data_IF_654073956257
#
_entry.id   IF_654073956257
#
_cell.length_a   1.000
_cell.length_b   1.000
_cell.length_c   1.000
_cell.angle_alpha   90.00
_cell.angle_beta   90.00
_cell.angle_gamma   90.00
#
_symmetry.space_group_name_H-M   'P 1'
#
loop_
_entity.id
_entity.type
_entity.pdbx_description
1 polymer ?
#
# COMPACT_ATOMS: atom_id res chain seq x y z
N UNK A 1 39.42 48.01 -66.79
CA UNK A 1 38.03 46.69 -66.63
C UNK A 1 37.55 47.37 -65.93
N UNK A 2 35.65 47.14 -65.97
CA UNK A 2 34.62 48.22 -65.63
C UNK A 2 34.42 47.68 -64.26
N UNK A 3 34.15 48.65 -63.36
CA UNK A 3 33.55 48.13 -61.63
C UNK A 3 32.30 47.96 -61.90
N UNK A 4 31.31 47.93 -62.71
CA UNK A 4 30.16 47.15 -62.45
C UNK A 4 30.44 45.71 -62.41
N UNK A 5 30.93 44.81 -63.56
CA UNK A 5 31.57 43.80 -63.32
C UNK A 5 31.97 43.41 -62.18
N UNK A 6 33.14 44.16 -61.46
CA UNK A 6 33.34 43.51 -59.91
C UNK A 6 32.33 43.20 -58.79
N UNK A 7 31.43 44.60 -58.75
CA UNK A 7 30.52 44.63 -57.98
C UNK A 7 29.53 43.74 -57.76
N UNK A 8 29.24 42.88 -59.53
CA UNK A 8 28.30 41.93 -59.45
C UNK A 8 29.24 40.53 -59.04
N UNK A 9 30.72 40.62 -59.36
CA UNK A 9 31.18 39.20 -59.13
C UNK A 9 31.13 39.34 -57.18
N UNK A 10 30.88 40.32 -56.84
CA UNK A 10 31.44 40.07 -55.06
C UNK A 10 30.09 39.86 -54.85
N UNK A 11 28.72 41.11 -55.26
CA UNK A 11 27.15 39.93 -54.95
C UNK A 11 27.16 38.87 -54.93
N UNK A 12 27.49 38.03 -55.88
CA UNK A 12 27.33 36.91 -56.46
C UNK A 12 28.08 35.82 -55.39
N UNK A 13 29.61 36.20 -54.89
CA UNK A 13 30.43 35.54 -53.56
C UNK A 13 29.61 35.73 -52.43
N UNK A 14 28.95 36.64 -52.47
CA UNK A 14 28.46 36.96 -50.82
C UNK A 14 27.46 36.06 -51.16
N UNK A 15 25.83 36.13 -51.73
CA UNK A 15 25.23 35.48 -52.10
C UNK A 15 25.02 33.71 -51.91
N UNK A 16 26.58 33.36 -52.09
CA UNK A 16 26.83 31.87 -52.34
C UNK A 16 27.82 31.61 -50.68
N UNK A 17 28.46 33.06 -50.23
CA UNK A 17 28.71 32.49 -48.84
C UNK A 17 27.39 32.75 -47.75
N UNK A 18 26.28 33.06 -47.89
CA UNK A 18 25.08 33.64 -47.05
C UNK A 18 24.57 32.13 -47.26
N UNK A 19 24.45 31.44 -48.89
CA UNK A 19 23.87 30.14 -48.70
C UNK A 19 24.60 29.00 -48.40
N UNK A 20 25.74 29.33 -48.84
CA UNK A 20 26.14 28.30 -47.84
C UNK A 20 26.56 28.33 -45.97
N UNK A 21 26.50 29.64 -45.42
CA UNK A 21 26.02 29.90 -43.98
C UNK A 21 24.59 28.79 -43.68
N UNK A 22 23.56 29.86 -44.37
CA UNK A 22 22.40 28.79 -44.13
C UNK A 22 22.12 27.68 -44.20
N UNK A 23 22.59 27.16 -45.42
CA UNK A 23 22.50 25.30 -45.19
C UNK A 23 23.29 24.77 -44.39
N UNK A 24 24.99 25.74 -43.76
CA UNK A 24 25.46 24.83 -42.74
C UNK A 24 24.94 25.07 -41.33
N UNK A 25 23.73 26.24 -41.00
CA UNK A 25 23.02 26.10 -39.86
C UNK A 25 22.00 25.14 -39.97
N UNK A 26 20.98 24.98 -41.16
CA UNK A 26 20.14 24.01 -40.77
C UNK A 26 20.90 22.78 -40.87
N UNK A 27 21.68 22.51 -41.22
CA UNK A 27 22.62 20.71 -40.95
C UNK A 27 22.69 20.97 -39.50
N UNK A 28 23.40 21.70 -39.05
CA UNK A 28 23.56 22.04 -37.80
C UNK A 28 22.25 21.55 -36.71
N UNK A 29 20.93 22.68 -37.15
CA UNK A 29 19.81 22.21 -36.28
C UNK A 29 19.14 20.83 -36.32
N UNK A 30 19.26 20.41 -37.58
CA UNK A 30 18.95 18.88 -37.84
C UNK A 30 19.68 17.76 -37.22
N UNK A 31 20.90 17.93 -37.14
CA UNK A 31 21.94 17.04 -36.30
C UNK A 31 21.67 16.97 -35.21
N UNK A 32 21.57 18.23 -34.35
CA UNK A 32 21.13 18.51 -32.92
C UNK A 32 19.55 17.78 -32.29
N UNK A 33 18.70 18.08 -33.20
CA UNK A 33 17.59 17.44 -33.29
C UNK A 33 17.39 15.82 -33.47
N UNK A 34 18.52 15.39 -34.46
CA UNK A 34 18.45 14.32 -34.40
C UNK A 34 18.93 13.50 -33.13
N UNK A 35 19.80 14.25 -32.74
CA UNK A 35 20.91 14.08 -31.50
C UNK A 35 20.04 14.05 -30.40
N UNK A 36 18.95 14.27 -29.96
CA UNK A 36 18.20 14.67 -29.07
C UNK A 36 17.06 13.20 -29.07
N UNK A 37 16.53 13.18 -30.35
CA UNK A 37 15.72 12.23 -30.62
C UNK A 37 16.01 11.00 -30.66
N UNK A 38 17.22 10.79 -30.79
CA UNK A 38 18.17 9.19 -30.74
C UNK A 38 18.20 9.36 -29.32
N UNK A 39 19.08 10.26 -28.46
CA UNK A 39 18.91 10.18 -26.60
C UNK A 39 17.19 9.81 -26.06
N UNK A 40 16.31 10.28 -26.27
CA UNK A 40 14.89 9.79 -25.78
C UNK A 40 14.35 8.80 -26.40
N UNK A 41 15.37 8.14 -27.51
CA UNK A 41 15.04 6.48 -28.01
C UNK A 41 15.19 5.84 -26.80
N UNK A 42 16.63 6.26 -26.93
CA UNK A 42 17.38 5.20 -26.31
C UNK A 42 17.13 5.12 -24.36
N UNK A 43 16.77 6.40 -24.14
CA UNK A 43 16.08 6.38 -22.65
C UNK A 43 14.65 5.98 -22.58
N UNK A 44 13.74 6.21 -23.57
CA UNK A 44 12.50 5.51 -23.43
C UNK A 44 12.93 3.87 -23.77
N UNK A 45 13.55 3.45 -24.55
CA UNK A 45 13.99 1.78 -24.56
C UNK A 45 14.45 1.13 -23.43
N UNK A 46 15.37 2.11 -22.95
CA UNK A 46 15.82 1.14 -21.33
C UNK A 46 14.86 1.04 -20.70
N UNK A 47 13.76 2.40 -20.15
CA UNK A 47 12.53 2.24 -19.23
C UNK A 47 11.97 1.37 -19.57
N UNK A 48 11.69 1.02 -21.43
CA UNK A 48 11.05 -0.25 -21.36
C UNK A 48 11.24 -1.31 -21.26
N UNK A 49 12.40 -1.75 -21.19
CA UNK A 49 13.52 -2.91 -21.33
C UNK A 49 13.69 -3.15 -19.76
N UNK A 50 13.18 -2.07 -18.46
CA UNK A 50 13.26 -2.30 -17.28
C UNK A 50 11.75 -2.57 -17.16
N UNK A 51 10.55 -2.10 -17.02
CA UNK A 51 9.38 -2.56 -17.18
C UNK A 51 9.08 -4.02 -17.80
N UNK A 52 9.73 -4.10 -18.64
CA UNK A 52 9.29 -5.54 -19.18
C UNK A 52 10.12 -6.47 -17.90
N UNK A 53 11.19 -6.24 -17.65
CA UNK A 53 11.65 -7.08 -16.70
C UNK A 53 10.98 -7.63 -15.82
N UNK A 54 10.57 -6.40 -15.14
CA UNK A 54 9.66 -6.16 -13.66
C UNK A 54 8.47 -7.36 -14.52
N UNK A 55 7.38 -6.78 -15.09
CA UNK A 55 6.53 -8.31 -15.23
C UNK A 55 6.68 -9.01 -15.58
N UNK A 56 8.06 -9.59 -15.99
CA UNK A 56 8.51 -10.67 -16.61
C UNK A 56 9.25 -11.96 -14.94
N UNK A 57 9.22 -10.73 -14.14
CA UNK A 57 9.57 -11.19 -12.70
C UNK A 57 8.28 -11.50 -12.21
N UNK A 58 7.83 -10.17 -12.09
CA UNK A 58 6.05 -10.78 -11.38
C UNK A 58 5.02 -11.98 -11.95
N UNK A 59 5.23 -12.11 -13.43
CA UNK A 59 4.59 -12.98 -14.20
C UNK A 59 5.38 -14.27 -13.21
N UNK A 60 6.77 -14.34 -13.28
CA UNK A 60 7.19 -15.16 -12.94
C UNK A 60 7.40 -16.29 -11.45
N UNK A 61 6.79 -15.39 -10.53
CA UNK A 61 6.01 -14.76 -9.21
C UNK A 61 4.63 -15.76 -8.84
N UNK A 62 4.25 -14.72 -10.02
CA UNK A 62 2.18 -15.44 -10.25
C UNK A 62 2.50 -16.48 -11.03
N UNK A 63 3.58 -17.33 -11.88
CA UNK A 63 3.94 -18.57 -12.64
C UNK A 63 3.94 -19.64 -11.63
N UNK A 64 4.49 -19.16 -10.65
CA UNK A 64 5.11 -20.27 -9.50
C UNK A 64 3.83 -20.36 -8.40
N UNK A 65 2.61 -19.49 -8.79
CA UNK A 65 1.36 -19.53 -7.87
C UNK A 65 0.58 -20.30 -9.28
N UNK A 66 0.81 -21.22 -9.33
CA UNK A 66 -0.32 -22.26 -9.83
C UNK A 66 -0.93 -22.88 -9.14
N UNK A 67 -1.61 -22.37 -8.23
CA UNK A 67 -2.72 -22.62 -7.63
C UNK A 67 -4.04 -21.12 -7.44
N UNK A 68 -4.80 -21.14 -8.16
CA UNK A 68 -6.01 -20.36 -8.64
C UNK A 68 -6.07 -19.86 -7.27
N UNK A 69 -6.33 -19.00 -7.06
CA UNK A 69 -6.79 -17.70 -5.68
C UNK A 69 -7.94 -18.47 -5.38
N UNK A 70 -8.75 -18.59 -4.19
CA UNK A 70 -9.62 -19.33 -3.59
C UNK A 70 -10.55 -17.80 -3.53
N UNK A 71 -9.93 -16.81 -3.04
CA UNK A 71 -11.02 -15.63 -2.76
C UNK A 71 -9.80 -14.64 -3.46
N UNK A 72 -10.56 -13.35 -3.89
CA UNK A 72 -10.30 -12.30 -4.48
C UNK A 72 -9.91 -11.11 -3.57
N UNK A 73 -9.04 -9.88 -2.80
CA UNK A 73 -8.94 -9.03 -2.23
C UNK A 73 -9.72 -7.87 -2.61
N UNK A 74 -10.77 -7.51 -1.80
CA UNK A 74 -11.57 -5.93 -1.89
C UNK A 74 -10.82 -4.64 -1.93
N UNK A 75 -11.37 -3.97 -1.45
CA UNK A 75 -10.44 -2.47 -1.64
C UNK A 75 -10.18 -1.47 -0.06
N UNK A 76 -10.62 -2.53 0.93
CA UNK A 76 -9.83 -2.10 2.11
C UNK A 76 -8.71 -2.28 2.50
N UNK A 77 -7.54 -1.85 3.02
CA UNK A 77 -6.58 -2.26 3.43
C UNK A 77 -6.39 -2.78 4.67
N UNK A 78 -5.09 -3.55 4.62
CA UNK A 78 -4.61 -4.25 5.71
C UNK A 78 -4.50 -2.93 7.08
N UNK A 79 -4.98 -2.55 8.57
CA UNK A 79 -4.43 -1.90 9.41
C UNK A 79 -3.06 -1.77 9.96
N UNK A 80 -2.68 -3.46 9.89
CA UNK A 80 -1.68 -3.53 10.18
C UNK A 80 -1.40 -5.62 9.51
N UNK A 81 -0.19 -5.21 9.22
CA UNK A 81 0.22 -6.66 8.17
C UNK A 81 -0.13 -7.94 8.45
N UNK A 82 -0.95 -8.46 7.12
CA UNK A 82 -1.73 -9.08 7.15
C UNK A 82 -3.14 -9.54 8.17
N UNK A 83 -3.81 -8.60 8.62
CA UNK A 83 -4.91 -8.34 9.23
C UNK A 83 -5.84 -9.16 8.07
N UNK A 84 -6.58 -8.85 7.21
CA UNK A 84 -7.81 -8.98 6.82
C UNK A 84 -7.58 -10.43 6.21
N UNK A 85 -6.18 -11.52 6.03
CA UNK A 85 -5.94 -12.74 5.98
C UNK A 85 -5.95 -12.99 7.40
N UNK A 86 -5.59 -12.76 8.64
CA UNK A 86 -5.89 -13.31 9.76
C UNK A 86 -7.13 -13.37 10.59
N UNK A 87 -7.95 -12.45 9.71
CA UNK A 87 -9.64 -11.68 10.37
C UNK A 87 -9.96 -13.32 9.82
N UNK A 88 -9.89 -13.41 8.85
CA UNK A 88 -11.13 -14.43 7.38
C UNK A 88 -10.27 -16.42 8.45
N UNK A 89 -9.31 -16.03 8.24
CA UNK A 89 -8.34 -17.52 8.93
C UNK A 89 -8.97 -17.47 10.39
N UNK A 90 -9.55 -16.33 10.47
CA UNK A 90 -9.76 -16.69 12.31
C UNK A 90 -11.24 -17.52 12.32
N UNK A 91 -11.95 -16.96 11.39
CA UNK A 91 -13.70 -16.85 11.54
C UNK A 91 -13.69 -18.55 11.06
N UNK A 92 -12.71 -19.26 9.76
CA UNK A 92 -12.50 -20.43 9.72
C UNK A 92 -12.47 -21.07 10.66
N UNK A 93 -11.11 -21.15 11.49
CA UNK A 93 -10.93 -21.48 13.06
C UNK A 93 -12.25 -21.46 13.83
N UNK A 94 -13.04 -20.54 13.88
CA UNK A 94 -13.97 -20.53 15.20
C UNK A 94 -14.82 -21.25 14.68
N UNK A 95 -15.42 -21.35 13.53
CA UNK A 95 -16.22 -22.06 12.93
C UNK A 95 -16.10 -23.96 13.28
N UNK A 96 -14.35 -24.28 12.99
CA UNK A 96 -14.32 -25.67 13.09
C UNK A 96 -13.99 -26.08 13.82
N UNK A 97 -13.84 -24.77 15.33
CA UNK A 97 -14.15 -25.09 16.86
C UNK A 97 -15.22 -25.40 16.93
N UNK A 98 -16.11 -24.91 16.98
CA UNK A 98 -17.19 -24.64 17.40
C UNK A 98 -18.85 -26.02 17.00
N UNK A 99 -18.21 -26.75 15.41
CA UNK A 99 -18.93 -27.47 14.88
C UNK A 99 -18.84 -28.96 14.33
N UNK A 100 -17.61 -29.53 14.50
CA UNK A 100 -16.89 -30.57 14.45
C UNK A 100 -16.48 -31.68 15.03
N UNK A 101 -18.00 -32.41 15.19
CA UNK A 101 -17.89 -33.55 15.91
C UNK A 101 -17.88 -34.96 14.98
N UNK A 102 -17.72 -34.87 13.77
CA UNK A 102 -17.32 -35.61 12.65
C UNK A 102 -16.48 -35.44 11.23
N UNK A 103 -15.60 -35.89 10.59
CA UNK A 103 -15.15 -34.94 9.39
C UNK A 103 -16.55 -35.20 8.32
N UNK A 104 -16.52 -33.88 8.16
CA UNK A 104 -17.58 -33.57 6.98
C UNK A 104 -16.21 -32.68 5.55
N UNK A 105 -17.30 -32.45 4.68
CA UNK A 105 -16.30 -31.86 3.41
C UNK A 105 -16.30 -30.14 3.99
N UNK A 106 -16.78 -29.85 4.87
CA UNK A 106 -16.87 -28.29 5.55
C UNK A 106 -15.55 -27.89 6.32
N UNK A 107 -15.49 -29.25 6.94
CA UNK A 107 -14.32 -29.06 7.83
C UNK A 107 -13.10 -29.61 7.58
N UNK A 108 -12.62 -30.66 6.14
CA UNK A 108 -11.71 -30.98 5.25
C UNK A 108 -11.73 -29.54 4.98
N UNK A 109 -12.26 -28.86 3.84
CA UNK A 109 -11.82 -27.23 3.26
C UNK A 109 -11.45 -26.58 4.32
N UNK A 110 -12.28 -26.57 5.55
CA UNK A 110 -11.46 -25.26 6.09
C UNK A 110 -10.16 -25.85 7.08
N UNK A 111 -9.99 -27.03 7.44
CA UNK A 111 -8.98 -27.12 7.39
C UNK A 111 -7.58 -27.31 6.27
N UNK A 112 -7.86 -27.39 5.31
CA UNK A 112 -7.08 -27.68 4.26
C UNK A 112 -6.66 -25.83 4.12
N UNK A 113 -7.36 -25.37 4.27
CA UNK A 113 -7.21 -23.43 3.69
C UNK A 113 -6.31 -22.95 4.88
N UNK A 114 -7.05 -23.15 6.08
CA UNK A 114 -6.39 -22.69 7.45
C UNK A 114 -4.40 -23.13 7.28
N UNK A 115 -4.17 -24.83 6.79
CA UNK A 115 -3.04 -24.85 6.70
C UNK A 115 -2.39 -24.76 5.92
N UNK A 116 -3.00 -24.46 4.60
CA UNK A 116 -2.09 -23.77 3.37
C UNK A 116 -1.70 -22.24 3.45
N UNK A 117 -2.62 -21.41 4.51
CA UNK A 117 -1.75 -20.13 4.14
C UNK A 117 -1.47 -19.85 6.02
N UNK A 118 -0.81 -20.23 6.48
CA UNK A 118 -0.29 -20.21 7.45
C UNK A 118 -0.87 -19.49 8.66
N UNK A 119 -1.81 -19.52 8.93
CA UNK A 119 -2.49 -19.11 9.93
C UNK A 119 -1.67 -19.16 11.46
N UNK A 120 -1.38 -18.14 12.04
CA UNK A 120 -0.48 -17.49 13.09
C UNK A 120 -1.73 -17.34 14.24
N UNK A 121 -2.56 -16.76 14.00
CA UNK A 121 -4.04 -16.71 15.35
C UNK A 121 -3.70 -15.47 15.76
N UNK A 122 -2.83 -14.06 14.90
CA UNK A 122 -2.43 -12.81 15.71
C UNK A 122 -4.01 -12.36 16.04
N UNK A 123 -5.04 -12.66 14.87
CA UNK A 123 -6.44 -11.77 14.97
C UNK A 123 -6.53 -12.68 16.53
N UNK A 124 -6.55 -13.47 17.31
CA UNK A 124 -7.03 -14.05 18.22
C UNK A 124 -6.27 -13.65 19.62
N UNK A 125 -4.57 -13.18 19.18
CA UNK A 125 -4.20 -13.17 20.45
C UNK A 125 -4.10 -11.58 20.81
N UNK A 126 -4.95 -10.83 19.45
CA UNK A 126 -5.26 -9.46 19.92
C UNK A 126 -6.44 -9.46 20.76
N UNK A 127 -7.32 -10.40 20.24
CA UNK A 127 -8.80 -10.07 21.10
C UNK A 127 -8.38 -10.28 22.85
N UNK A 128 -7.60 -11.58 22.98
CA UNK A 128 -7.62 -11.83 23.81
C UNK A 128 -6.57 -10.56 24.95
N UNK A 129 -5.64 -9.57 24.01
CA UNK A 129 -4.71 -8.37 24.23
C UNK A 129 -5.78 -7.50 24.72
N UNK A 130 -6.57 -6.98 24.22
CA UNK A 130 -7.84 -6.02 24.28
C UNK A 130 -8.14 -6.29 25.47
N UNK A 131 -8.98 -7.54 25.66
CA UNK A 131 -9.86 -7.95 26.42
C UNK A 131 -8.46 -8.00 28.18
N UNK A 132 -7.57 -8.58 27.32
CA UNK A 132 -6.82 -8.47 28.91
C UNK A 132 -6.23 -7.13 29.39
N UNK A 133 -6.24 -5.91 28.53
CA UNK A 133 -5.69 -4.70 28.89
C UNK A 133 -6.96 -3.74 29.43
N UNK A 134 -8.14 -4.09 28.95
CA UNK A 134 -9.49 -3.46 29.57
C UNK A 134 -10.53 -4.04 30.89
N UNK A 135 -9.67 -5.50 30.89
CA UNK A 135 -10.87 -6.46 31.83
C UNK A 135 -10.84 -5.64 33.71
N UNK A 136 -10.00 -4.69 33.96
CA UNK A 136 -10.04 -4.27 35.09
C UNK A 136 -9.91 -2.39 35.22
N UNK A 137 -10.19 -2.38 33.82
CA UNK A 137 -9.86 -0.87 33.77
C UNK A 137 -10.79 0.30 35.19
N UNK A 138 -9.94 0.80 35.64
CA UNK A 138 -10.72 1.78 36.25
C UNK A 138 -9.59 3.16 36.23
N UNK A 139 -8.90 3.60 35.59
CA UNK A 139 -8.30 5.05 35.44
C UNK A 139 -6.91 4.66 34.33
N UNK A 140 -7.38 5.58 33.44
CA UNK A 140 -6.00 5.70 32.38
C UNK A 140 -4.69 6.10 33.26
N UNK A 141 -4.38 4.78 33.53
CA UNK A 141 -3.10 5.13 34.38
C UNK A 141 -1.38 5.48 33.37
N UNK A 142 -0.27 5.56 33.16
CA UNK A 142 0.57 5.41 32.27
C UNK A 142 0.97 3.69 32.03
N UNK A 143 0.41 3.09 32.24
CA UNK A 143 0.36 1.68 31.89
C UNK A 143 -0.33 1.36 30.58
N UNK A 144 -1.85 1.82 31.19
CA UNK A 144 -2.79 1.23 30.48
C UNK A 144 -2.79 2.05 28.92
N UNK A 145 -2.25 3.25 29.48
CA UNK A 145 -2.29 4.43 27.99
C UNK A 145 -1.38 3.60 27.28
N UNK A 146 -0.25 3.81 27.87
CA UNK A 146 0.93 2.86 27.08
C UNK A 146 0.71 1.86 26.14
N UNK A 147 -0.26 0.74 26.78
CA UNK A 147 -1.03 -0.79 26.72
C UNK A 147 -1.50 -0.74 25.32
N UNK A 148 -2.98 0.29 25.19
CA UNK A 148 -3.48 0.80 24.60
C UNK A 148 -2.94 1.21 23.14
N UNK A 149 -1.89 2.18 23.46
CA UNK A 149 -1.08 2.64 22.19
C UNK A 149 -0.42 1.56 21.26
N UNK A 150 0.18 0.84 22.13
CA UNK A 150 0.57 -0.07 21.42
C UNK A 150 0.53 -1.39 20.51
N UNK A 151 -1.10 -0.86 21.11
CA UNK A 151 -2.27 -2.06 20.78
C UNK A 151 -2.43 -1.09 19.31
N UNK A 152 -2.27 -0.03 18.92
CA UNK A 152 -2.48 0.24 17.60
C UNK A 152 -4.04 1.59 18.05
N UNK A 153 -3.80 1.66 19.43
CA UNK A 153 -4.71 3.22 19.67
C UNK A 153 -4.40 4.78 19.38
N UNK A 154 -4.89 5.85 18.77
CA UNK A 154 -4.58 6.79 19.11
C UNK A 154 -5.12 7.02 20.14
N UNK A 155 -4.86 7.91 21.33
CA UNK A 155 -5.47 8.21 22.44
C UNK A 155 -5.71 9.97 22.23
N UNK A 156 -6.94 10.61 22.73
CA UNK A 156 -7.37 12.19 22.67
C UNK A 156 -8.59 11.96 23.96
N UNK A 157 -8.60 13.17 24.87
CA UNK A 157 -8.97 13.81 25.72
C UNK A 157 -10.30 14.59 25.16
N UNK A 158 -11.35 14.09 25.71
CA UNK A 158 -13.08 14.80 25.38
C UNK A 158 -13.37 14.47 26.26
N UNK A 159 -13.18 15.88 26.66
CA UNK A 159 -13.84 15.97 28.66
C UNK A 159 -13.60 15.24 29.63
N UNK A 160 -14.95 14.36 29.85
CA UNK A 160 -14.76 13.39 31.00
C UNK A 160 -14.10 12.13 30.38
N UNK A 161 -14.43 11.86 29.43
CA UNK A 161 -13.72 10.73 28.49
C UNK A 161 -12.52 10.69 28.01
N UNK A 162 -12.04 9.92 27.60
CA UNK A 162 -11.03 9.31 26.40
C UNK A 162 -11.26 9.14 25.03
N UNK A 163 -11.23 9.59 23.61
CA UNK A 163 -11.68 9.08 22.48
C UNK A 163 -10.46 8.07 22.55
N UNK A 164 -10.71 6.80 21.71
CA UNK A 164 -10.42 5.98 21.27
C UNK A 164 -10.02 5.87 19.83
N UNK A 165 -9.17 5.82 18.84
CA UNK A 165 -8.96 5.77 17.52
C UNK A 165 -8.32 4.79 17.05
N UNK A 166 -8.81 3.73 16.25
CA UNK A 166 -7.69 2.65 15.89
C UNK A 166 -7.62 2.68 14.52
N UNK A 167 -6.05 2.58 14.83
CA UNK A 167 -5.27 2.51 13.54
C UNK A 167 -5.12 4.27 13.22
N UNK A 168 -5.71 5.08 13.85
CA UNK A 168 -6.12 7.03 13.01
C UNK A 168 -7.39 6.57 12.16
N UNK A 169 -8.24 5.71 12.00
CA UNK A 169 -8.85 5.70 10.89
C UNK A 169 -10.24 6.03 11.69
N UNK A 170 -11.21 7.29 11.32
CA UNK A 170 -12.13 7.81 12.39
C UNK A 170 -13.33 6.85 12.10
N UNK A 171 -13.21 5.76 11.00
CA UNK A 171 -14.56 4.80 11.16
C UNK A 171 -14.61 4.18 12.41
N UNK A 172 -13.37 3.72 12.88
CA UNK A 172 -13.08 2.43 14.20
C UNK A 172 -13.05 3.48 15.31
N UNK A 173 -13.90 3.79 15.97
CA UNK A 173 -13.56 4.83 17.47
C UNK A 173 -14.50 4.62 18.55
N UNK A 174 -13.76 4.46 19.62
CA UNK A 174 -14.95 4.51 20.68
C UNK A 174 -14.39 5.65 21.76
N UNK A 175 -15.35 5.65 23.35
CA UNK A 175 -15.28 6.41 24.05
C UNK A 175 -14.69 5.81 25.48
N UNK A 176 -13.84 5.80 26.37
CA UNK A 176 -14.12 5.80 27.55
C UNK A 176 -13.53 6.30 28.63
N UNK A 177 -14.47 6.37 29.65
CA UNK A 177 -14.55 7.10 30.84
C UNK A 177 -12.99 7.77 31.53
N UNK A 178 -12.87 8.15 32.01
CA UNK A 178 -11.54 8.74 32.37
C UNK A 178 -11.51 8.24 33.79
N UNK A 179 -12.33 8.26 35.00
CA UNK A 179 -12.73 7.72 35.48
C UNK A 179 -14.19 6.50 35.96
N UNK A 180 -14.62 5.59 35.14
CA UNK A 180 -15.58 4.75 35.33
C UNK A 180 -15.82 4.63 36.69
N UNK A 181 -17.39 4.53 37.04
CA UNK A 181 -18.05 4.11 38.50
C UNK A 181 -18.21 2.60 38.22
N UNK A 182 -18.44 2.24 37.49
CA UNK A 182 -18.90 0.70 36.97
C UNK A 182 -17.71 0.20 36.98
N UNK A 183 -17.28 -0.78 37.99
CA UNK A 183 -16.51 -1.92 37.57
C UNK A 183 -16.06 -2.95 36.11
N UNK A 184 -17.37 -2.83 35.16
CA UNK A 184 -17.69 -3.81 34.34
C UNK A 184 -17.61 -3.02 33.33
N UNK A 185 -17.08 -1.47 33.11
CA UNK A 185 -17.05 -0.69 32.14
C UNK A 185 -16.12 -0.97 31.16
N UNK A 186 -14.57 -1.12 31.37
CA UNK A 186 -13.75 -1.35 30.79
C UNK A 186 -14.24 -3.31 29.88
N UNK A 187 -14.57 -4.04 30.44
CA UNK A 187 -15.10 -5.00 30.09
C UNK A 187 -16.49 -4.84 29.36
N UNK A 188 -17.30 -4.31 28.82
CA UNK A 188 -18.10 -3.58 28.16
C UNK A 188 -17.41 -3.17 26.67
N UNK A 189 -16.62 -2.47 26.74
CA UNK A 189 -15.53 -1.52 26.18
C UNK A 189 -15.01 -2.56 25.20
N UNK A 190 -14.17 -3.45 25.96
CA UNK A 190 -13.24 -4.61 25.30
C UNK A 190 -14.41 -5.61 24.55
N UNK A 191 -15.45 -5.70 24.83
CA UNK A 191 -16.37 -6.24 24.19
C UNK A 191 -16.79 -5.49 23.14
N UNK A 192 -16.93 -4.43 22.94
CA UNK A 192 -17.47 -3.72 21.95
C UNK A 192 -16.28 -3.55 20.66
N UNK A 193 -15.28 -3.73 20.94
CA UNK A 193 -14.08 -3.19 20.47
C UNK A 193 -13.83 -4.58 19.47
N UNK A 194 -14.01 -5.34 19.89
CA UNK A 194 -13.89 -7.07 20.13
C UNK A 194 -14.58 -7.29 19.17
N UNK A 195 -15.76 -6.72 18.73
CA UNK A 195 -16.96 -7.01 17.45
C UNK A 195 -17.29 -6.34 16.60
N UNK A 196 -16.08 -4.82 16.78
CA UNK A 196 -16.84 -3.76 15.80
C UNK A 196 -15.63 -3.47 15.00
N UNK A 197 -13.67 -3.55 15.53
CA UNK A 197 -12.69 -3.24 15.10
C UNK A 197 -12.09 -4.72 14.66
#
# INVERSE_FOLDING_TARGET
MNAISRDRLESQREERELAETEKEQVYSEFDDELKTLQERIDSLTQENEALRAENAGLHSKFGEMDKRPVLVMGDEEDLYPGEIKELVLSVLADELECRVAKPSRRSEVFSDLIEKNDYQGVYRKKKAEIQRILNNYTIMDAKTRKALQDFGFRIEEDGKHYRLTYFGDDRYNTTVAKTPSDARAGKNIAHYIVREF
#
